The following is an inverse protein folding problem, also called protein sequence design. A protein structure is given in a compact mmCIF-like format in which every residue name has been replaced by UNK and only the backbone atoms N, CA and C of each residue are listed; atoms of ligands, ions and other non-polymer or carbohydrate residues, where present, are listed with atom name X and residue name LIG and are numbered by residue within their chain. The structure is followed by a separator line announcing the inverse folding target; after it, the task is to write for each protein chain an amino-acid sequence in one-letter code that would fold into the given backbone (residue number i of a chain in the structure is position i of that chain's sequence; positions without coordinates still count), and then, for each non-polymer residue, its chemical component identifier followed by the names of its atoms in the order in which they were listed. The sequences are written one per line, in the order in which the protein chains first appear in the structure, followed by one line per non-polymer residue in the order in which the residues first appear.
data_IF_001274582937
#
_entry.id   IF_001274582937
#
_cell.length_a   1.000
_cell.length_b   1.000
_cell.length_c   1.000
_cell.angle_alpha   90.00
_cell.angle_beta   90.00
_cell.angle_gamma   90.00
#
_symmetry.space_group_name_H-M   'P 1'
#
loop_
_entity.id
_entity.type
_entity.pdbx_description
1 polymer ?
#
# COMPACT_ATOMS: atom_id res chain seq x y z
N UNK A 1 17.23 16.00 -1.60
CA UNK A 1 16.41 15.51 -1.93
C UNK A 1 14.96 15.80 -0.69
N UNK A 2 13.74 15.95 -1.11
CA UNK A 2 13.02 16.13 -0.18
C UNK A 2 12.93 14.53 0.61
N UNK A 3 12.62 14.70 1.99
CA UNK A 3 12.49 13.64 2.28
C UNK A 3 10.53 13.79 3.36
N UNK A 4 10.29 12.62 2.60
CA UNK A 4 8.98 12.29 2.60
C UNK A 4 8.15 11.24 3.37
N UNK A 5 7.46 11.31 4.32
CA UNK A 5 7.17 10.12 5.73
C UNK A 5 5.60 9.51 4.94
N UNK A 6 5.61 8.33 4.64
CA UNK A 6 4.45 7.61 4.16
C UNK A 6 4.03 7.05 5.08
N UNK A 7 2.55 6.79 5.49
CA UNK A 7 1.63 5.47 5.84
C UNK A 7 0.81 5.51 5.45
N UNK A 8 0.59 3.85 5.45
CA UNK A 8 -0.58 3.27 4.44
C UNK A 8 -1.37 1.88 4.89
N UNK A 9 -2.42 1.78 4.54
CA UNK A 9 -3.22 0.48 5.43
C UNK A 9 -4.25 0.28 4.03
N UNK A 10 -4.49 -0.98 4.06
CA UNK A 10 -5.42 -1.51 3.38
C UNK A 10 -6.70 -2.73 4.01
N UNK A 11 -7.27 -2.75 3.73
CA UNK A 11 -8.65 -3.49 4.18
C UNK A 11 -9.49 -4.10 3.21
N UNK A 12 -10.24 -4.78 3.73
CA UNK A 12 -11.14 -6.12 2.89
C UNK A 12 -12.27 -6.37 3.29
N UNK A 13 -13.63 -5.72 2.81
CA UNK A 13 -14.94 -6.91 3.71
C UNK A 13 -14.85 -7.88 2.81
N UNK A 14 -14.49 -9.12 3.32
CA UNK A 14 -14.45 -10.34 2.72
C UNK A 14 -13.19 -9.99 1.91
N UNK A 15 -13.07 -11.63 1.44
CA UNK A 15 -11.58 -11.60 1.43
C UNK A 15 -11.40 -12.96 0.12
N UNK A 16 -11.70 -12.68 -1.20
CA UNK A 16 -11.81 -11.55 -1.69
C UNK A 16 -13.62 -10.83 -1.54
N UNK A 17 -13.58 -9.20 -1.69
CA UNK A 17 -14.49 -8.57 -1.95
C UNK A 17 -14.12 -7.24 -2.11
N UNK A 18 -15.35 -5.81 -1.47
CA UNK A 18 -15.11 -4.70 -1.53
C UNK A 18 -14.23 -4.44 -0.80
N UNK A 19 -13.42 -3.43 -1.16
CA UNK A 19 -12.33 -3.24 -0.50
C UNK A 19 -11.73 -1.67 -0.63
N UNK A 20 -10.62 -1.27 0.44
CA UNK A 20 -10.09 0.55 0.42
C UNK A 20 -8.74 0.46 1.41
N UNK A 21 -8.47 1.52 0.75
CA UNK A 21 -7.05 1.75 1.10
C UNK A 21 -6.48 3.19 1.52
N UNK A 22 -6.07 3.60 2.30
CA UNK A 22 -6.01 4.99 2.74
C UNK A 22 -4.59 4.89 3.27
N UNK A 23 -4.05 6.60 3.26
CA UNK A 23 -2.52 6.57 2.97
C UNK A 23 -2.23 8.53 3.74
N UNK A 24 -1.51 8.30 4.16
CA UNK A 24 -1.16 9.87 5.00
C UNK A 24 0.51 10.07 4.18
N UNK A 25 0.82 11.15 3.87
CA UNK A 25 1.92 11.41 3.35
C UNK A 25 2.37 13.33 3.89
N UNK A 26 3.18 12.42 5.15
CA UNK A 26 4.11 14.06 5.56
C UNK A 26 5.00 15.09 4.94
N UNK A 27 5.10 15.98 4.85
CA UNK A 27 6.62 16.71 4.37
C UNK A 27 6.53 18.00 5.14
N UNK A 28 7.85 18.30 5.77
CA UNK A 28 7.86 19.47 6.58
C UNK A 28 6.42 20.19 7.21
N UNK A 29 5.93 19.47 8.04
CA UNK A 29 4.99 20.07 9.01
C UNK A 29 3.53 19.61 8.37
N UNK A 30 3.28 19.42 6.81
CA UNK A 30 2.43 19.37 5.84
C UNK A 30 1.61 17.89 6.22
N UNK A 31 0.87 17.52 5.92
CA UNK A 31 -0.14 16.51 5.93
C UNK A 31 -0.46 16.41 4.65
N UNK A 32 -0.50 15.32 3.84
CA UNK A 32 -2.16 14.68 3.26
C UNK A 32 -2.55 14.10 3.05
N UNK A 33 -4.16 13.37 3.26
CA UNK A 33 -4.64 12.28 3.76
C UNK A 33 -5.05 11.70 1.98
N UNK A 34 -5.01 10.60 1.33
CA UNK A 34 -5.70 10.41 0.24
C UNK A 34 -6.26 8.97 0.64
N UNK A 35 -7.24 8.80 -0.24
CA UNK A 35 -8.02 7.35 0.31
C UNK A 35 -8.59 6.73 -1.24
N UNK A 36 -9.08 5.63 -1.07
CA UNK A 36 -10.33 4.61 -2.36
C UNK A 36 -10.55 3.60 -1.98
N UNK A 37 -11.11 3.27 -3.12
CA UNK A 37 -11.94 1.47 -2.72
C UNK A 37 -12.13 0.73 -4.16
N UNK A 38 -12.44 -0.62 -4.01
CA UNK A 38 -11.88 -1.37 -4.98
C UNK A 38 -13.76 -1.85 -5.03
N UNK A 39 -14.51 -2.39 -6.23
CA UNK A 39 -15.51 -3.09 -5.77
C UNK A 39 -15.27 -4.89 -5.62
N UNK A 40 -13.92 -5.07 -5.96
CA UNK A 40 -13.58 -6.58 -6.05
C UNK A 40 -12.37 -6.36 -5.89
N UNK A 41 -12.05 -6.76 -4.52
CA UNK A 41 -10.42 -6.78 -4.33
C UNK A 41 -9.91 -7.97 -3.29
N UNK A 42 -8.83 -8.02 -2.96
CA UNK A 42 -7.96 -8.80 -1.72
C UNK A 42 -7.79 -7.73 -0.83
N UNK A 43 -7.30 -7.76 0.58
CA UNK A 43 -6.67 -7.37 1.33
C UNK A 43 -5.01 -6.30 1.27
N UNK A 44 -4.22 -7.79 0.30
CA UNK A 44 -3.40 -7.78 0.21
C UNK A 44 -3.06 -6.63 -1.25
N UNK A 45 -3.87 -6.82 -1.86
CA UNK A 45 -4.30 -5.73 -3.35
C UNK A 45 -4.43 -4.20 -2.91
N UNK A 46 -5.08 -4.06 -1.60
CA UNK A 46 -5.40 -2.51 -1.03
C UNK A 46 -4.25 -2.19 -0.29
N UNK A 47 -3.32 -3.32 0.28
CA UNK A 47 -2.44 -2.98 1.07
C UNK A 47 -1.36 -2.06 -0.13
N UNK A 48 -0.98 -2.69 -1.02
CA UNK A 48 -0.39 -2.38 -2.33
C UNK A 48 -0.89 -1.30 -2.92
N UNK A 49 -1.99 -0.79 -2.90
CA UNK A 49 -2.19 0.06 -3.58
C UNK A 49 -2.16 1.72 -2.48
N UNK A 50 -2.78 1.26 -1.66
CA UNK A 50 -2.11 2.08 0.00
C UNK A 50 -0.84 3.36 -1.07
N UNK A 51 -0.10 2.20 -0.78
CA UNK A 51 1.53 2.52 -0.95
C UNK A 51 1.69 2.62 -2.60
N UNK A 52 1.25 2.29 -3.59
CA UNK A 52 1.37 2.67 -5.21
C UNK A 52 0.55 4.24 -5.02
N UNK A 53 -0.80 4.33 -4.66
CA UNK A 53 -1.25 5.63 -4.84
C UNK A 53 -0.27 6.87 -3.71
N UNK A 54 -0.08 6.44 -2.84
CA UNK A 54 0.89 7.38 -1.87
C UNK A 54 1.84 8.09 -2.96
N UNK A 55 3.08 7.08 -3.22
CA UNK A 55 3.68 7.53 -4.67
C UNK A 55 3.21 8.12 -5.51
N UNK A 56 2.76 8.13 -6.26
CA UNK A 56 2.39 9.07 -7.40
C UNK A 56 1.44 10.60 -6.72
N UNK A 57 1.20 10.66 -5.78
CA UNK A 57 1.36 12.21 -4.91
C UNK A 57 2.65 12.79 -5.52
N UNK A 58 3.92 11.64 -5.58
CA UNK A 58 5.70 12.65 -5.53
C UNK A 58 5.60 13.07 -7.07
N UNK A 59 5.93 14.41 -7.24
CA UNK A 59 6.32 14.56 -8.72
C UNK A 59 7.43 15.23 -8.76
N UNK A 60 8.45 14.77 -7.55
CA UNK A 60 10.17 14.67 -8.17
C UNK A 60 10.75 13.56 -7.30
N UNK A 61 11.96 13.71 -7.33
CA UNK A 61 12.69 12.30 -7.06
C UNK A 61 12.74 12.82 -4.90
N UNK A 62 12.39 12.52 -4.51
CA UNK A 62 12.23 12.20 -2.72
C UNK A 62 13.16 10.91 -2.22
N UNK A 63 13.73 11.74 -0.71
CA UNK A 63 14.04 10.16 -0.03
C UNK A 63 12.76 10.06 0.79
N UNK A 64 12.23 8.71 0.72
CA UNK A 64 10.77 8.44 1.14
C UNK A 64 10.81 7.09 2.33
N UNK A 65 10.22 7.63 3.54
CA UNK A 65 10.14 6.56 4.48
C UNK A 65 8.51 5.77 4.20
N UNK A 66 8.41 4.37 4.56
CA UNK A 66 7.23 4.00 4.33
C UNK A 66 6.60 3.00 5.47
N UNK A 67 5.94 3.28 6.21
CA UNK A 67 5.37 2.68 7.09
C UNK A 67 4.05 1.92 7.19
N UNK A 68 3.75 0.64 7.15
CA UNK A 68 2.70 0.08 7.07
C UNK A 68 2.94 -1.30 8.61
N UNK A 69 1.99 -1.90 8.63
CA UNK A 69 1.87 -2.74 9.38
C UNK A 69 1.35 -4.17 8.77
N UNK A 70 1.66 -4.08 7.27
CA UNK A 70 1.27 -5.31 6.01
C UNK A 70 2.51 -5.55 6.28
N UNK A 71 2.80 -7.34 6.84
CA UNK A 71 4.10 -7.97 6.36
C UNK A 71 4.19 -8.20 5.15
N UNK A 72 2.58 -8.77 4.28
CA UNK A 72 2.73 -9.05 3.35
C UNK A 72 4.16 -7.72 2.17
N UNK A 73 4.00 -6.33 2.51
CA UNK A 73 4.16 -5.16 1.63
C UNK A 73 5.62 -5.13 2.25
N UNK A 74 5.74 -5.27 3.30
CA UNK A 74 7.33 -4.61 4.02
C UNK A 74 8.22 -5.98 3.95
N UNK A 75 7.85 -7.11 3.93
CA UNK A 75 9.25 -8.60 3.98
C UNK A 75 9.19 -8.55 2.46
N UNK A 76 8.26 -8.08 1.61
CA UNK A 76 8.73 -8.20 -0.05
C UNK A 76 10.17 -7.31 -0.24
N UNK A 77 10.15 -6.73 0.64
CA UNK A 77 11.27 -5.82 0.47
C UNK A 77 12.63 -5.78 1.22
N UNK A 78 12.17 -6.01 2.46
CA UNK A 78 13.09 -6.34 3.49
C UNK A 78 13.41 -7.62 3.22
N UNK A 79 12.82 -8.63 3.32
CA UNK A 79 13.71 -9.97 2.76
C UNK A 79 13.76 -10.57 1.57
N UNK A 80 13.99 -9.03 1.17
CA UNK A 80 14.15 -9.90 -0.89
C UNK A 80 13.56 -10.31 -1.37
N UNK A 81 12.16 -10.69 -0.86
CA UNK A 81 11.27 -11.43 -2.40
C UNK A 81 11.11 -10.75 -3.19
N UNK A 82 11.30 -10.04 -3.70
CA UNK A 82 11.49 -8.98 -5.37
C UNK A 82 12.43 -9.50 -5.73
N UNK A 83 13.99 -9.38 -4.86
CA UNK A 83 15.00 -9.78 -5.73
C UNK A 83 14.44 -11.41 -6.43
N UNK A 84 13.85 -11.84 -5.35
CA UNK A 84 14.03 -14.04 -5.80
C UNK A 84 13.15 -13.91 -6.77
N UNK A 85 11.63 -12.90 -6.63
CA UNK A 85 11.30 -13.01 -7.70
C UNK A 85 11.00 -12.72 -9.24
N UNK A 86 11.89 -11.79 -9.48
CA UNK A 86 12.83 -10.96 -10.59
C UNK A 86 13.69 -12.26 -10.89
N UNK A 87 14.34 -12.84 -10.22
CA UNK A 87 15.54 -13.87 -10.60
C UNK A 87 14.91 -15.01 -11.26
N UNK A 88 13.86 -15.48 -11.04
CA UNK A 88 12.98 -16.37 -11.24
C UNK A 88 11.98 -16.22 -12.25
N UNK A 89 12.11 -14.88 -12.91
CA UNK A 89 11.12 -14.41 -13.85
C UNK A 89 9.70 -14.59 -13.19
N UNK A 90 9.32 -14.04 -12.06
CA UNK A 90 8.11 -13.75 -11.30
C UNK A 90 7.47 -15.24 -10.78
N UNK A 91 8.16 -16.06 -10.97
CA UNK A 91 7.80 -17.29 -10.59
C UNK A 91 7.99 -17.43 -8.77
N UNK A 92 6.87 -18.24 -8.06
CA UNK A 92 7.23 -19.11 -6.64
C UNK A 92 8.33 -19.84 -6.67
N UNK A 93 8.57 -20.40 -5.84
CA UNK A 93 9.67 -22.24 -5.71
C UNK A 93 8.33 -23.06 -6.23
N UNK A 94 7.27 -22.90 -6.14
CA UNK A 94 6.49 -24.09 -6.68
C UNK A 94 6.01 -23.73 -8.55
N UNK A 95 7.09 -22.73 -8.91
CA UNK A 95 6.84 -22.27 -10.61
C UNK A 95 5.11 -21.73 -10.47
N UNK A 96 4.49 -21.70 -9.65
CA UNK A 96 3.32 -20.97 -10.01
C UNK A 96 3.43 -19.34 -10.43
N UNK A 97 2.79 -18.80 -10.58
CA UNK A 97 3.14 -16.82 -11.09
C UNK A 97 3.30 -16.56 -9.79
N UNK A 98 3.53 -15.65 -9.50
CA UNK A 98 3.94 -14.77 -8.14
C UNK A 98 2.21 -13.67 -8.30
N UNK A 99 1.75 -13.75 -7.07
CA UNK A 99 0.05 -13.17 -6.39
C UNK A 99 0.31 -11.41 -7.38
N UNK A 100 -0.34 -11.01 -7.71
CA UNK A 100 -0.51 -9.74 -7.83
C UNK A 100 0.33 -8.45 -8.14
N UNK A 101 1.05 -9.72 -9.48
CA UNK A 101 2.45 -9.12 -10.00
C UNK A 101 2.38 -7.56 -10.80
N UNK A 102 0.77 -7.82 -11.25
CA UNK A 102 0.55 -6.23 -11.67
C UNK A 102 1.10 -5.11 -10.58
N UNK A 103 0.54 -5.21 -9.60
CA UNK A 103 0.79 -4.04 -8.55
C UNK A 103 2.18 -4.05 -8.06
N UNK A 104 2.87 -5.43 -8.20
CA UNK A 104 4.27 -5.12 -8.18
C UNK A 104 4.95 -4.57 -8.74
N UNK A 105 4.84 -5.18 -9.95
CA UNK A 105 5.47 -4.19 -11.42
C UNK A 105 5.20 -2.63 -11.52
N UNK A 106 3.93 -2.19 -11.05
CA UNK A 106 3.49 -0.75 -10.71
C UNK A 106 4.55 -0.27 -9.62
N UNK A 107 4.24 -0.65 -8.62
CA UNK A 107 4.96 0.05 -7.48
C UNK A 107 6.51 -0.08 -7.93
N UNK A 108 7.09 -0.78 -8.37
CA UNK A 108 8.54 -1.14 -8.52
C UNK A 108 9.25 0.16 -9.44
N UNK A 109 8.19 0.11 -10.46
CA UNK A 109 8.92 1.62 -11.38
C UNK A 109 8.14 2.55 -11.14
N UNK A 110 7.55 2.95 -9.80
CA UNK A 110 6.80 4.13 -8.96
C UNK A 110 8.65 4.32 -8.23
N UNK A 111 8.68 3.39 -7.70
CA UNK A 111 9.95 3.59 -7.00
C UNK A 111 11.52 4.08 -7.75
N UNK A 112 11.65 3.39 -8.58
CA UNK A 112 12.71 3.80 -9.57
C UNK A 112 13.23 5.07 -9.65
N UNK A 113 12.74 6.41 -9.03
CA UNK A 113 12.85 7.65 -8.74
C UNK A 113 13.37 8.35 -7.50
N UNK A 114 12.52 7.49 -6.93
CA UNK A 114 13.18 7.71 -5.00
C UNK A 114 14.16 6.46 -4.38
N UNK A 115 14.61 6.84 -3.60
CA UNK A 115 15.10 6.45 -2.12
C UNK A 115 14.06 5.98 -1.41
N UNK A 116 13.50 5.13 -1.28
CA UNK A 116 12.75 4.21 -0.20
C UNK A 116 12.77 3.43 0.58
N UNK A 117 12.71 3.63 2.12
CA UNK A 117 12.99 2.32 3.03
C UNK A 117 11.45 1.97 3.42
N UNK A 118 11.41 0.75 3.57
CA UNK A 118 10.15 0.31 4.13
C UNK A 118 10.56 -0.28 5.78
N UNK A 119 9.37 0.22 6.44
CA UNK A 119 9.19 0.03 7.67
C UNK A 119 8.12 -0.65 8.48
N UNK A 120 8.02 -1.72 9.39
CA UNK A 120 6.62 -2.49 9.35
C UNK A 120 6.53 -2.13 10.84
N UNK A 121 5.16 -1.13 10.93
CA UNK A 121 4.68 -1.30 12.25
C UNK A 121 3.75 -1.99 12.92
N UNK A 122 3.59 -2.06 14.43
CA UNK A 122 2.93 -2.94 14.98
C UNK A 122 1.64 -2.39 14.81
N UNK A 123 0.71 -3.49 14.10
CA UNK A 123 -0.88 -3.63 13.78
C UNK A 123 -1.72 -2.82 15.30
N UNK A 124 -2.66 -2.29 15.21
CA UNK A 124 -3.03 -1.96 16.45
C UNK A 124 -2.94 -1.33 17.94
N UNK A 125 -1.08 -0.83 17.05
CA UNK A 125 -0.33 -0.20 18.38
C UNK A 125 -0.96 1.27 18.72
N UNK A 126 -0.18 2.50 19.33
CA UNK A 126 -0.09 3.20 20.11
C UNK A 126 0.27 4.02 18.59
N UNK A 127 -0.01 4.06 17.37
CA UNK A 127 0.45 4.30 16.62
C UNK A 127 -1.07 5.59 15.54
N UNK A 128 -0.83 6.93 16.19
CA UNK A 128 -2.00 7.91 15.61
C UNK A 128 -2.37 7.59 13.92
N UNK A 129 -1.05 7.98 12.96
CA UNK A 129 -1.05 7.68 11.62
C UNK A 129 -1.50 6.41 10.92
N UNK A 130 -1.25 5.55 11.46
CA UNK A 130 -1.12 4.06 11.02
C UNK A 130 -2.98 3.60 11.69
N UNK A 131 -3.41 3.82 12.69
CA UNK A 131 -4.70 3.62 13.03
C UNK A 131 -5.47 4.90 12.07
N UNK A 132 -5.14 6.25 11.71
CA UNK A 132 -6.03 7.10 10.54
C UNK A 132 -6.00 6.44 9.53
N UNK A 133 -4.32 5.83 9.00
CA UNK A 133 -5.06 4.74 7.27
C UNK A 133 -5.96 3.80 7.42
N UNK A 134 -5.88 2.84 8.84
CA UNK A 134 -7.10 1.96 8.45
C UNK A 134 -8.54 2.47 8.85
N UNK A 135 -8.96 3.78 9.45
CA UNK A 135 -9.68 4.09 9.58
C UNK A 135 -10.26 4.73 8.40
N UNK A 136 -9.24 5.19 7.39
CA UNK A 136 -9.44 6.36 5.97
C UNK A 136 -10.14 5.01 5.06
N UNK A 137 -9.10 3.35 5.17
CA UNK A 137 -9.23 2.15 4.83
C UNK A 137 -11.07 1.63 4.78
N UNK A 138 -11.32 1.59 5.96
CA UNK A 138 -12.66 1.27 6.20
C UNK A 138 -14.11 2.00 5.67
N UNK A 139 -13.42 3.62 6.03
CA UNK A 139 -14.93 4.65 5.47
C UNK A 139 -14.82 4.66 4.10
N UNK A 140 -13.89 4.47 2.84
CA UNK A 140 -13.81 3.88 1.80
C UNK A 140 -15.05 2.49 1.34
N UNK A 141 -14.62 1.42 2.02
CA UNK A 141 -15.94 0.07 1.98
C UNK A 141 -17.16 0.78 2.08
N UNK A 142 -17.68 1.71 3.29
CA UNK A 142 -18.50 2.36 3.86
C UNK A 142 -19.16 2.65 2.61
N UNK A 143 -18.19 3.82 1.76
CA UNK A 143 -18.70 4.78 0.74
C UNK A 143 -19.22 3.80 -0.43
N UNK A 144 -18.33 2.61 -0.80
CA UNK A 144 -18.20 1.98 -1.97
C UNK A 144 -19.83 1.17 -1.55
N UNK A 145 -20.20 0.58 -0.71
CA UNK A 145 -21.58 0.14 -0.18
C UNK A 145 -22.25 0.67 -0.47
N UNK A 146 -22.51 1.91 -0.16
CA UNK A 146 -23.27 3.23 -0.31
C UNK A 146 -23.45 3.21 -1.96
N UNK A 147 -22.54 3.48 -2.56
CA UNK A 147 -22.73 3.88 -4.09
C UNK A 147 -23.15 3.00 -4.85
N UNK A 148 -22.82 1.25 -4.14
CA UNK A 148 -23.88 0.26 -4.89
C UNK A 148 -25.21 0.29 -4.71
N UNK A 149 -25.44 0.63 -2.99
CA UNK A 149 -26.99 0.21 -3.12
C UNK A 149 -27.97 1.53 -3.45
N UNK A 150 -26.79 2.49 -4.56
CA UNK A 150 -27.98 3.56 -5.72
C UNK A 150 -28.01 2.96 -6.42
N UNK A 151 -27.31 2.16 -7.16
CA UNK A 151 -27.54 1.30 -8.44
C UNK A 151 -28.39 0.48 -8.19
#
# INVERSE_FOLDING_TARGET
MKKVVIYSDGACSGNPGIGGWGAILMYNGYKKECAGYDKMTTNNRMELFGVIMALKNLKEPCEVEIYTDSAYVANAFNQNWIEQWQAAGWKTASKSEVKNQDLWKTLLSLMEKHKITFFKVKGHADNEFNNRCDELAREQIVICKKNQSID
#
